data_IF_281686941726
#
_entry.id   IF_281686941726
#
_cell.length_a   1.000
_cell.length_b   1.000
_cell.length_c   1.000
_cell.angle_alpha   90.00
_cell.angle_beta   90.00
_cell.angle_gamma   90.00
#
_symmetry.space_group_name_H-M   'P 1'
#
loop_
_entity.id
_entity.type
_entity.pdbx_description
1 polymer ?
#
# COMPACT_ATOMS: atom_id res chain seq x y z
N UNK A 1 16.11 -4.31 -10.51
CA UNK A 1 14.64 -4.55 -10.65
C UNK A 1 13.72 -4.09 -9.49
N UNK A 2 12.34 -3.61 -10.23
CA UNK A 2 11.47 -2.86 -8.88
C UNK A 2 10.13 -4.10 -9.37
N UNK A 3 10.32 -5.05 -7.98
CA UNK A 3 8.71 -5.72 -7.85
C UNK A 3 7.91 -5.37 -7.37
N UNK A 4 6.06 -5.42 -7.58
CA UNK A 4 5.19 -5.24 -6.81
C UNK A 4 4.92 -6.51 -6.19
N UNK A 5 4.31 -6.03 -5.05
CA UNK A 5 3.58 -7.30 -4.38
C UNK A 5 2.55 -7.24 -3.60
N UNK A 6 1.54 -7.97 -4.14
CA UNK A 6 0.26 -7.68 -3.63
C UNK A 6 -0.63 -8.76 -2.08
N UNK A 7 -1.17 -8.21 -1.36
CA UNK A 7 -1.62 -8.14 -0.54
C UNK A 7 -1.11 -10.07 -0.01
N UNK A 8 -0.01 -9.75 0.58
CA UNK A 8 0.98 -10.93 1.50
C UNK A 8 -0.03 -11.63 2.42
N UNK A 9 -0.90 -11.23 3.03
CA UNK A 9 -1.96 -11.77 4.18
C UNK A 9 -0.95 -12.27 5.28
N UNK A 10 0.68 -11.92 5.65
CA UNK A 10 1.62 -13.30 6.59
C UNK A 10 2.01 -13.70 6.30
N UNK A 11 2.09 -14.52 4.82
CA UNK A 11 2.64 -15.44 4.01
C UNK A 11 3.35 -14.76 2.77
N UNK A 12 5.19 -15.12 2.74
CA UNK A 12 5.68 -14.54 2.00
C UNK A 12 6.37 -15.72 1.00
N UNK A 13 5.87 -17.35 1.53
CA UNK A 13 6.41 -17.83 0.99
C UNK A 13 6.56 -18.05 -0.47
N UNK A 14 5.83 -17.36 -1.14
CA UNK A 14 5.49 -17.80 -2.85
C UNK A 14 6.82 -16.51 -3.28
N UNK A 15 7.27 -15.41 -2.50
CA UNK A 15 8.76 -14.86 -2.54
C UNK A 15 9.42 -15.46 -3.32
N UNK A 16 10.21 -15.78 -2.40
CA UNK A 16 11.49 -16.10 -2.11
C UNK A 16 12.02 -17.43 -3.33
N UNK A 17 11.17 -17.92 -4.00
CA UNK A 17 11.83 -18.84 -4.81
C UNK A 17 12.09 -17.67 -6.35
N UNK A 18 11.38 -16.72 -6.74
CA UNK A 18 11.78 -15.66 -7.40
C UNK A 18 13.04 -14.81 -6.68
N UNK A 19 13.05 -14.33 -5.33
CA UNK A 19 13.82 -13.60 -4.78
C UNK A 19 15.67 -14.36 -5.10
N UNK A 20 15.72 -16.05 -5.05
CA UNK A 20 16.60 -16.54 -5.21
C UNK A 20 16.96 -17.12 -5.95
N UNK A 21 15.67 -16.62 -7.63
CA UNK A 21 16.20 -17.47 -8.97
C UNK A 21 17.14 -15.74 -9.17
N UNK A 22 17.04 -14.73 -8.88
CA UNK A 22 17.41 -13.15 -8.90
C UNK A 22 18.70 -13.05 -8.06
N UNK A 23 18.77 -13.89 -7.61
CA UNK A 23 20.31 -13.82 -6.22
C UNK A 23 21.29 -12.72 -7.08
N UNK A 24 21.86 -11.79 -6.28
CA UNK A 24 23.19 -11.15 -6.69
C UNK A 24 22.77 -10.02 -8.13
N UNK A 25 21.08 -9.89 -8.74
CA UNK A 25 20.54 -8.92 -8.70
C UNK A 25 19.81 -7.38 -7.84
N UNK A 26 20.17 -6.58 -8.20
CA UNK A 26 19.87 -5.19 -7.13
C UNK A 26 18.14 -5.69 -7.34
N UNK A 27 17.18 -5.85 -6.41
CA UNK A 27 15.94 -5.89 -6.29
C UNK A 27 15.27 -5.10 -5.52
N UNK A 28 14.46 -4.16 -6.13
CA UNK A 28 13.67 -3.65 -4.54
C UNK A 28 12.27 -4.08 -4.65
N UNK A 29 11.64 -4.62 -3.78
CA UNK A 29 11.04 -5.68 -3.45
C UNK A 29 9.93 -4.29 -2.48
N UNK A 30 8.54 -3.71 -3.45
CA UNK A 30 7.28 -3.03 -2.81
C UNK A 30 6.08 -3.77 -3.08
N UNK A 31 5.79 -3.26 -1.41
CA UNK A 31 4.66 -4.20 -0.69
C UNK A 31 3.23 -3.50 -1.36
N UNK A 32 2.14 -3.67 -1.39
CA UNK A 32 1.18 -2.86 -1.20
C UNK A 32 0.00 -2.97 0.22
N UNK A 33 0.89 -3.51 1.16
CA UNK A 33 -0.31 -3.84 1.91
C UNK A 33 -0.76 -4.69 2.13
N UNK A 34 -1.54 -4.93 3.43
CA UNK A 34 -2.16 -5.96 4.45
C UNK A 34 -0.55 -7.10 4.37
N UNK A 35 0.48 -6.52 5.23
CA UNK A 35 1.86 -7.60 5.23
C UNK A 35 0.81 -8.40 6.39
N UNK A 36 0.18 -8.24 7.54
CA UNK A 36 -0.42 -8.13 8.60
C UNK A 36 0.57 -9.49 8.96
N UNK A 37 1.90 -8.43 9.42
CA UNK A 37 2.74 -9.22 10.49
C UNK A 37 2.28 -9.40 11.83
N UNK A 38 3.05 -10.50 12.60
CA UNK A 38 3.15 -10.66 13.81
C UNK A 38 4.46 -10.54 14.48
N UNK A 39 5.39 -10.33 13.57
CA UNK A 39 6.67 -9.86 14.29
C UNK A 39 7.29 -9.18 13.16
N UNK A 40 8.50 -8.83 13.03
CA UNK A 40 9.31 -7.75 11.92
C UNK A 40 10.27 -8.84 11.33
N UNK A 41 10.31 -10.08 11.80
CA UNK A 41 10.79 -11.03 10.82
C UNK A 41 11.22 -11.56 9.81
N UNK A 42 9.86 -11.90 9.71
CA UNK A 42 9.49 -11.42 8.18
C UNK A 42 10.21 -10.27 6.43
N UNK A 43 9.96 -9.62 7.12
CA UNK A 43 10.60 -8.39 6.60
C UNK A 43 12.51 -8.52 6.75
N UNK A 44 12.75 -8.64 8.02
CA UNK A 44 13.86 -8.95 7.98
C UNK A 44 14.57 -10.08 7.00
N UNK A 45 14.01 -11.49 7.31
CA UNK A 45 14.74 -12.39 6.38
C UNK A 45 14.37 -11.70 4.43
N UNK A 46 13.02 -10.85 4.37
CA UNK A 46 13.29 -10.38 2.84
C UNK A 46 14.55 -9.73 2.54
N UNK A 47 14.30 -8.49 3.37
CA UNK A 47 16.10 -7.93 3.48
C UNK A 47 17.43 -8.35 3.34
N UNK A 48 17.22 -10.03 3.29
CA UNK A 48 18.55 -10.88 2.68
C UNK A 48 18.90 -10.59 1.35
N UNK A 49 17.34 -10.68 0.59
CA UNK A 49 17.21 -10.81 -0.71
C UNK A 49 16.94 -9.63 -1.30
N UNK A 50 16.63 -8.78 -1.11
CA UNK A 50 15.86 -7.06 -1.53
C UNK A 50 16.03 -5.83 -0.94
N UNK A 51 16.03 -4.77 -1.29
CA UNK A 51 15.81 -3.55 -0.64
C UNK A 51 14.04 -3.86 -0.91
N UNK A 52 13.11 -3.88 0.61
CA UNK A 52 12.25 -3.39 0.95
C UNK A 52 11.57 -2.79 1.42
N UNK A 53 10.50 -2.46 0.64
CA UNK A 53 9.76 -0.95 0.66
C UNK A 53 8.12 -1.15 0.78
N UNK A 54 7.34 -0.38 1.54
CA UNK A 54 5.91 -1.12 1.46
C UNK A 54 4.75 0.33 1.48
N UNK A 55 3.76 0.26 1.68
CA UNK A 55 2.70 1.08 2.08
C UNK A 55 2.12 0.12 3.22
N UNK A 56 1.32 0.29 4.18
CA UNK A 56 0.68 -0.42 4.88
C UNK A 56 -1.05 -0.31 4.29
N UNK A 57 -1.50 -1.67 4.78
CA UNK A 57 -3.02 -2.00 4.75
C UNK A 57 -3.99 -2.03 5.15
N UNK A 58 -5.32 -2.41 5.53
CA UNK A 58 -6.19 -2.29 6.63
C UNK A 58 -5.92 -3.11 7.76
N UNK A 59 -5.17 -4.24 7.31
CA UNK A 59 -4.83 -5.62 7.76
C UNK A 59 -3.63 -5.32 8.76
N UNK A 60 -2.83 -4.10 8.71
CA UNK A 60 -2.02 -3.80 9.41
C UNK A 60 -1.99 -3.34 10.86
N UNK A 61 -2.97 -2.42 11.06
CA UNK A 61 -3.58 -2.48 12.48
C UNK A 61 -4.80 -2.91 13.10
N UNK A 62 -4.97 -4.35 12.31
CA UNK A 62 -5.75 -4.77 13.30
C UNK A 62 -6.04 -5.22 14.98
N UNK A 63 -4.30 -5.78 15.04
CA UNK A 63 -3.78 -6.22 16.10
C UNK A 63 -2.57 -5.52 16.77
N UNK A 64 -2.24 -5.60 18.14
CA UNK A 64 -0.90 -4.44 18.55
C UNK A 64 0.12 -5.16 17.94
N UNK A 65 -0.02 -6.26 17.65
CA UNK A 65 1.40 -7.00 17.31
C UNK A 65 1.62 -6.35 15.52
N UNK A 66 0.96 -6.63 14.90
CA UNK A 66 0.82 -5.74 13.78
C UNK A 66 1.77 -4.55 13.34
N UNK A 67 0.68 -3.87 14.30
CA UNK A 67 0.75 -2.18 14.28
C UNK A 67 2.71 -2.31 14.91
N UNK A 68 3.20 -2.82 16.15
CA UNK A 68 4.24 -3.03 16.41
C UNK A 68 4.84 -3.48 15.72
N UNK A 69 5.34 -4.24 14.67
CA UNK A 69 5.74 -5.12 13.92
C UNK A 69 6.72 -3.79 12.71
N UNK A 70 5.47 -2.75 12.69
CA UNK A 70 5.53 -1.94 11.67
C UNK A 70 6.38 -0.81 12.21
N UNK A 71 5.46 -0.09 12.93
CA UNK A 71 5.81 1.53 13.42
C UNK A 71 5.90 1.38 15.05
N UNK A 72 6.63 0.03 15.44
CA UNK A 72 7.69 0.30 17.09
C UNK A 72 8.81 -0.66 16.34
N UNK A 73 9.32 -1.07 15.23
CA UNK A 73 10.24 -1.71 14.72
C UNK A 73 11.06 -0.52 13.82
N UNK A 74 11.93 -0.94 13.49
CA UNK A 74 13.01 0.05 12.70
C UNK A 74 12.36 0.26 10.97
N UNK A 75 11.07 -0.77 10.44
CA UNK A 75 10.51 -1.16 9.24
C UNK A 75 9.67 0.63 8.93
N UNK A 76 9.63 1.26 10.10
CA UNK A 76 8.70 2.15 10.44
C UNK A 76 9.48 3.33 8.96
N UNK A 77 10.59 3.37 9.16
CA UNK A 77 11.26 4.28 8.10
C UNK A 77 11.42 3.75 6.45
N UNK A 78 10.68 2.23 6.37
CA UNK A 78 10.96 2.14 4.87
C UNK A 78 9.39 1.97 4.40
N UNK A 79 8.56 2.75 5.50
CA UNK A 79 7.22 2.50 4.72
C UNK A 79 6.95 4.07 3.71
N UNK A 80 6.27 3.89 2.75
CA UNK A 80 6.69 5.02 1.69
C UNK A 80 4.84 5.62 2.16
N UNK A 81 4.10 5.48 2.67
CA UNK A 81 2.98 6.11 2.58
C UNK A 81 3.36 7.91 3.24
N UNK A 82 2.35 8.42 2.64
CA UNK A 82 2.89 10.05 2.77
C UNK A 82 4.33 10.77 2.41
N UNK A 83 4.72 10.42 1.59
CA UNK A 83 5.93 10.34 0.82
C UNK A 83 6.42 9.80 -0.33
N UNK A 84 7.56 10.64 -1.13
CA UNK A 84 8.25 10.35 -2.27
C UNK A 84 10.01 9.22 -2.26
N UNK A 85 9.69 8.82 -2.35
CA UNK A 85 11.23 8.31 -2.51
C UNK A 85 12.27 7.50 -3.96
N UNK A 86 13.30 7.98 -4.00
CA UNK A 86 13.52 7.50 -5.27
C UNK A 86 14.22 6.27 -5.06
N UNK A 87 13.90 5.25 -5.83
CA UNK A 87 14.30 3.59 -5.76
C UNK A 87 14.33 3.38 -6.98
N UNK A 88 16.12 2.92 -7.34
CA UNK A 88 16.71 2.30 -8.47
C UNK A 88 16.12 3.83 -9.43
N UNK A 89 16.25 5.39 -9.05
CA UNK A 89 16.27 5.77 -10.45
C UNK A 89 14.84 6.16 -10.70
N UNK A 90 13.96 5.88 -10.38
CA UNK A 90 11.93 5.85 -10.22
C UNK A 90 11.96 6.44 -9.20
N UNK A 91 10.87 7.93 -9.04
CA UNK A 91 10.27 8.20 -8.32
C UNK A 91 8.81 7.81 -7.94
N UNK A 92 8.78 6.94 -6.26
CA UNK A 92 7.47 6.33 -6.08
C UNK A 92 7.04 7.15 -5.04
N UNK A 93 6.11 7.52 -4.58
CA UNK A 93 4.61 7.64 -3.87
C UNK A 93 4.07 6.49 -3.58
N UNK A 94 3.73 7.05 -2.16
CA UNK A 94 3.01 5.46 -1.43
C UNK A 94 1.69 6.61 -0.77
N UNK A 95 0.41 6.19 -0.91
CA UNK A 95 -0.76 6.47 -0.02
C UNK A 95 -1.29 4.81 -0.15
N UNK A 96 -0.59 4.74 1.21
CA UNK A 96 -1.47 3.34 2.31
C UNK A 96 -2.86 3.83 2.97
N UNK A 97 -3.11 2.72 3.67
CA UNK A 97 -4.75 2.49 4.04
C UNK A 97 -5.37 2.23 3.57
N UNK A 98 -6.79 2.61 3.89
CA UNK A 98 -7.44 2.76 3.17
C UNK A 98 -9.19 3.75 3.63
N UNK A 99 -9.90 3.78 3.14
CA UNK A 99 -11.31 4.85 3.15
C UNK A 99 -12.06 4.38 4.20
N UNK A 100 -12.34 5.52 5.43
CA UNK A 100 -13.32 4.75 6.28
C UNK A 100 -14.29 5.61 6.23
N UNK A 101 -15.58 5.57 6.88
CA UNK A 101 -16.72 6.32 6.84
C UNK A 101 -16.83 7.07 8.09
N UNK A 102 -16.22 6.82 9.15
CA UNK A 102 -15.94 7.20 10.08
C UNK A 102 -15.11 8.36 10.05
N UNK A 103 -14.26 8.69 9.19
CA UNK A 103 -13.29 9.52 8.86
C UNK A 103 -13.58 10.09 7.65
N UNK A 104 -13.21 9.89 6.80
CA UNK A 104 -13.60 10.19 4.99
C UNK A 104 -13.77 8.78 4.24
N UNK A 105 -14.96 8.97 3.21
CA UNK A 105 -15.70 8.87 2.49
C UNK A 105 -15.86 8.88 1.25
N UNK A 106 -15.16 9.16 0.27
CA UNK A 106 -15.32 9.69 -0.71
C UNK A 106 -16.45 9.35 -1.59
N UNK A 107 -17.30 10.29 -2.58
CA UNK A 107 -16.91 11.50 -2.71
C UNK A 107 -17.62 12.56 -1.58
N UNK A 108 -18.29 11.61 -0.31
CA UNK A 108 -18.46 12.37 0.34
C UNK A 108 -17.96 13.47 1.22
N UNK A 109 -17.89 14.81 1.91
CA UNK A 109 -17.16 15.52 3.18
C UNK A 109 -16.46 14.53 3.77
N UNK A 110 -14.97 14.61 4.63
CA UNK A 110 -14.57 14.21 5.50
C UNK A 110 -15.08 14.89 6.34
N UNK A 111 -15.19 13.78 7.90
CA UNK A 111 -15.60 13.88 9.13
C UNK A 111 -14.57 14.69 9.71
N UNK A 112 -13.52 14.33 9.09
CA UNK A 112 -12.24 14.67 10.16
C UNK A 112 -10.69 14.76 9.00
N UNK A 113 -10.20 15.84 9.47
CA UNK A 113 -9.18 16.21 8.19
C UNK A 113 -7.89 16.06 8.31
N UNK A 114 -7.30 15.37 9.55
CA UNK A 114 -6.13 14.77 9.95
C UNK A 114 -6.34 14.10 11.16
N UNK A 115 -5.59 13.69 11.66
CA UNK A 115 -5.43 12.70 12.96
C UNK A 115 -5.76 13.50 14.41
N UNK A 116 -5.39 14.55 14.24
CA UNK A 116 -5.30 15.42 15.43
C UNK A 116 -6.40 16.33 15.51
N UNK A 117 -7.57 16.38 14.28
CA UNK A 117 -8.56 16.77 14.50
C UNK A 117 -9.73 15.85 15.00
N UNK A 118 -9.32 14.09 14.83
CA UNK A 118 -10.01 13.50 14.58
C UNK A 118 -9.81 13.33 16.78
N UNK A 119 -8.66 13.20 16.61
CA UNK A 119 -8.36 12.84 18.29
C UNK A 119 -9.05 14.37 19.83
N UNK A 120 -9.64 15.48 18.55
CA UNK A 120 -9.89 16.40 19.75
C UNK A 120 -11.55 16.23 20.22
N UNK A 121 -12.17 15.12 18.86
CA UNK A 121 -13.68 14.50 19.57
C UNK A 121 -13.49 13.09 19.67
N UNK A 122 -12.65 12.55 19.54
CA UNK A 122 -12.51 11.46 20.19
C UNK A 122 -12.36 11.21 21.52
N UNK A 123 -13.42 10.51 22.31
CA UNK A 123 -13.44 10.24 23.71
C UNK A 123 -12.21 9.58 24.67
N UNK A 124 -11.55 10.13 25.20
CA UNK A 124 -10.24 9.82 25.88
C UNK A 124 -10.34 8.28 26.32
N UNK A 125 -10.79 7.39 26.56
CA UNK A 125 -10.85 5.89 26.42
C UNK A 125 -10.55 5.33 25.64
N UNK A 126 -10.80 5.86 23.85
CA UNK A 126 -10.82 5.44 22.77
C UNK A 126 -9.51 5.57 22.43
N UNK A 127 -8.61 7.08 22.68
CA UNK A 127 -6.88 7.00 22.20
C UNK A 127 -6.44 5.82 22.77
N UNK A 128 -5.66 5.54 21.68
CA UNK A 128 -4.57 4.34 22.08
C UNK A 128 -3.20 5.16 21.39
N UNK A 129 -2.46 5.11 22.76
CA UNK A 129 -1.21 5.10 23.00
C UNK A 129 -0.82 6.39 22.58
N UNK A 130 -1.63 7.61 22.98
CA UNK A 130 -1.50 9.12 23.22
C UNK A 130 -1.90 9.59 21.24
N UNK A 131 -2.66 8.76 20.98
CA UNK A 131 -3.14 9.41 19.21
C UNK A 131 -4.28 8.67 18.47
N UNK A 132 -4.68 7.90 17.41
CA UNK A 132 -5.92 7.46 16.90
C UNK A 132 -5.99 5.59 17.51
N UNK A 133 -7.13 5.68 17.68
CA UNK A 133 -7.59 4.27 17.56
C UNK A 133 -7.09 3.30 17.03
N UNK A 134 -6.49 2.11 17.25
CA UNK A 134 -5.52 1.52 16.84
C UNK A 134 -6.20 1.32 15.27
N UNK A 135 -7.71 0.71 14.86
CA UNK A 135 -7.75 0.58 13.57
C UNK A 135 -8.01 2.03 12.49
N UNK A 136 -7.80 2.83 13.32
CA UNK A 136 -7.42 4.46 12.85
C UNK A 136 -6.28 4.56 12.43
N UNK A 137 -4.99 3.94 12.56
CA UNK A 137 -3.79 3.90 12.51
C UNK A 137 -3.57 3.63 10.72
N UNK A 138 -4.43 3.11 9.98
CA UNK A 138 -4.31 2.56 9.11
C UNK A 138 -5.34 3.25 7.77
N UNK A 139 -6.34 4.61 8.79
CA UNK A 139 -7.65 5.05 7.89
C UNK A 139 -6.95 6.38 7.17
N UNK A 140 -7.49 6.62 5.34
CA UNK A 140 -6.56 7.59 4.98
C UNK A 140 -7.27 9.19 5.47
N UNK A 141 -7.20 9.89 5.99
CA UNK A 141 -7.12 11.37 5.88
C UNK A 141 -6.87 12.22 5.07
N UNK A 142 -7.63 13.31 4.56
CA UNK A 142 -7.76 14.13 3.93
C UNK A 142 -6.28 15.12 3.34
N UNK A 143 -5.24 14.96 4.82
CA UNK A 143 -4.60 15.18 4.96
C UNK A 143 -3.59 14.70 4.19
N UNK A 144 -2.83 13.09 4.36
CA UNK A 144 -2.43 12.19 3.51
C UNK A 144 -2.22 12.64 2.08
N UNK A 145 -3.79 12.89 1.64
CA UNK A 145 -3.86 13.31 -0.08
C UNK A 145 -3.24 14.61 0.03
N UNK A 146 -3.37 15.37 0.40
CA UNK A 146 -2.86 16.90 0.16
C UNK A 146 -1.62 17.07 0.21
N UNK A 147 -1.25 16.41 1.46
CA UNK A 147 0.96 15.93 1.16
C UNK A 147 1.27 15.65 0.20
N UNK A 148 0.76 14.58 -0.31
CA UNK A 148 1.03 14.07 -1.97
C UNK A 148 0.75 14.99 -3.13
N UNK A 149 -0.50 15.74 -2.95
CA UNK A 149 -0.53 16.41 -3.99
C UNK A 149 0.15 17.65 -4.54
N UNK A 150 1.30 17.83 -3.76
CA UNK A 150 2.19 18.77 -3.75
C UNK A 150 3.40 18.25 -4.00
N UNK A 151 3.43 16.79 -4.43
CA UNK A 151 4.96 16.40 -4.55
C UNK A 151 4.95 15.84 -6.37
N UNK A 152 6.26 15.39 -6.53
CA UNK A 152 6.21 14.65 -7.94
C UNK A 152 6.54 13.17 -7.98
N UNK A 153 5.96 12.79 -8.66
CA UNK A 153 6.54 11.36 -8.99
C UNK A 153 5.87 10.40 -10.64
N UNK A 154 6.87 9.24 -10.67
CA UNK A 154 6.44 8.58 -11.94
C UNK A 154 5.22 7.60 -11.45
N UNK A 155 5.52 6.69 -10.40
CA UNK A 155 4.22 5.54 -9.75
C UNK A 155 4.14 6.48 -8.76
N UNK A 156 2.28 5.90 -8.21
CA UNK A 156 1.45 5.93 -7.65
C UNK A 156 1.06 4.65 -6.66
N UNK A 157 2.03 4.26 -6.00
CA UNK A 157 1.08 2.62 -5.22
C UNK A 157 0.24 3.39 -4.10
N UNK A 158 -1.38 2.29 -4.09
CA UNK A 158 -1.86 2.85 -2.72
C UNK A 158 -2.65 1.33 -2.88
N UNK A 159 -2.90 1.34 -1.31
CA UNK A 159 -3.64 -0.04 -0.79
C UNK A 159 -5.02 -0.04 -1.77
N UNK A 160 -5.46 0.79 -1.26
CA UNK A 160 -7.31 1.18 -1.92
C UNK A 160 -7.01 1.25 -3.90
N UNK A 161 -7.81 1.13 -4.48
CA UNK A 161 -7.79 1.05 -5.61
C UNK A 161 -8.76 2.52 -6.49
N UNK A 162 -8.05 2.69 -7.44
CA UNK A 162 -8.19 3.92 -8.24
C UNK A 162 -9.42 3.40 -9.29
N UNK A 163 -10.81 4.62 -9.36
CA UNK A 163 -11.03 4.12 -10.59
C UNK A 163 -10.65 3.36 -12.09
N UNK A 164 -10.72 2.73 -13.19
CA UNK A 164 -12.49 2.69 -13.01
C UNK A 164 -12.66 1.19 -12.13
N UNK A 165 -12.26 1.07 -11.28
CA UNK A 165 -12.06 -0.43 -10.80
C UNK A 165 -14.12 -0.28 -10.18
N UNK A 166 -14.45 -1.02 -10.04
CA UNK A 166 -15.94 -1.26 -9.75
C UNK A 166 -16.02 -0.71 -7.94
N UNK A 167 -15.32 -1.21 -7.03
CA UNK A 167 -15.03 -0.70 -5.68
C UNK A 167 -14.08 0.68 -5.55
N UNK A 168 -13.56 1.51 -6.58
CA UNK A 168 -12.07 2.54 -6.92
C UNK A 168 -12.68 3.73 -6.45
N UNK A 169 -11.47 4.34 -5.97
CA UNK A 169 -12.04 5.99 -5.66
C UNK A 169 -11.46 6.89 -6.66
N UNK A 170 -12.00 7.44 -7.21
CA UNK A 170 -11.88 9.08 -8.12
C UNK A 170 -11.28 9.52 -7.36
N UNK A 171 -11.00 10.05 -6.16
CA UNK A 171 -9.97 10.35 -5.33
C UNK A 171 -8.32 10.27 -5.96
N UNK A 172 -8.29 9.27 -5.99
CA UNK A 172 -6.54 8.53 -6.18
C UNK A 172 -6.17 8.85 -7.43
N UNK A 173 -7.19 8.92 -8.77
CA UNK A 173 -6.45 9.04 -10.14
C UNK A 173 -6.75 11.13 -10.22
N UNK A 174 -7.13 11.25 -9.10
CA UNK A 174 -6.51 12.65 -8.72
C UNK A 174 -5.80 13.01 -8.55
N UNK A 175 -5.51 12.79 -7.58
CA UNK A 175 -4.28 12.32 -7.07
C UNK A 175 -3.28 12.31 -7.99
N UNK A 176 -3.09 11.00 -8.45
CA UNK A 176 -1.99 10.54 -9.76
C UNK A 176 -2.42 11.51 -10.94
N UNK A 177 -2.95 12.27 -11.49
CA UNK A 177 -3.23 13.54 -11.96
C UNK A 177 -1.94 14.40 -11.74
N UNK A 178 -2.71 15.18 -10.51
CA UNK A 178 -1.72 16.12 -9.49
C UNK A 178 -0.61 16.10 -9.28
N UNK A 179 -0.38 14.74 -9.57
CA UNK A 179 1.63 14.30 -9.26
C UNK A 179 1.88 13.89 -10.22
N UNK A 180 1.56 14.09 -11.58
CA UNK A 180 1.90 14.21 -13.16
C UNK A 180 2.66 12.12 -13.17
N UNK A 181 1.74 11.53 -11.98
CA UNK A 181 2.00 9.63 -12.32
C UNK A 181 1.62 9.86 -13.72
N UNK A 182 2.44 8.58 -13.96
CA UNK A 182 2.34 7.54 -15.15
C UNK A 182 1.56 6.20 -15.37
N UNK A 183 1.96 5.89 -13.87
CA UNK A 183 1.81 4.21 -13.13
C UNK A 183 1.05 3.98 -11.91
N UNK A 184 -0.16 3.93 -11.84
CA UNK A 184 -0.55 3.18 -10.19
C UNK A 184 -0.29 1.46 -10.24
N UNK A 185 -0.12 1.45 -9.35
CA UNK A 185 0.12 -0.17 -8.24
C UNK A 185 -0.82 0.08 -7.52
N UNK A 186 -2.14 -1.11 -7.11
CA UNK A 186 -2.75 -1.36 -6.08
C UNK A 186 -3.09 -2.58 -5.77
N UNK A 187 -4.09 -3.08 -4.46
CA UNK A 187 -3.99 -4.38 -3.71
C UNK A 187 -5.65 -4.16 -3.39
N UNK A 188 -5.05 -4.64 -1.89
CA UNK A 188 -7.08 -4.79 -1.51
C UNK A 188 -8.10 -5.33 -1.49
N UNK A 189 -8.06 -5.65 -3.33
CA UNK A 189 -9.40 -6.21 -3.34
C UNK A 189 -9.28 -7.64 -3.82
N UNK A 190 -8.06 -8.60 -3.37
CA UNK A 190 -7.47 -9.91 -3.65
C UNK A 190 -7.54 -10.37 -5.15
N UNK A 191 -8.11 -9.58 -6.09
CA UNK A 191 -8.21 -9.92 -7.42
C UNK A 191 -7.23 -9.53 -8.39
N UNK A 192 -6.55 -10.21 -10.00
CA UNK A 192 -5.90 -9.19 -10.57
C UNK A 192 -6.24 -8.34 -11.68
N UNK A 193 -7.30 -8.09 -11.09
CA UNK A 193 -8.22 -6.85 -12.15
C UNK A 193 -7.38 -6.59 -13.48
N UNK A 194 -7.99 -6.51 -14.63
CA UNK A 194 -7.06 -5.73 -15.85
C UNK A 194 -7.97 -4.96 -16.11
N UNK A 195 -7.18 -3.55 -16.24
CA UNK A 195 -7.63 -2.30 -16.60
C UNK A 195 -7.31 -2.02 -17.97
N UNK A 196 -6.65 -2.84 -18.59
CA UNK A 196 -6.05 -2.88 -20.09
C UNK A 196 -7.75 -2.57 -20.99
N UNK A 197 -8.97 -3.07 -20.83
CA UNK A 197 -9.51 -2.82 -21.63
C UNK A 197 -10.42 -1.44 -21.59
N UNK A 198 -10.30 -1.04 -20.52
CA UNK A 198 -11.47 -0.33 -20.06
C UNK A 198 -11.06 0.97 -19.42
N UNK A 199 -9.29 1.08 -19.14
CA UNK A 199 -8.71 2.13 -18.66
C UNK A 199 -8.45 3.20 -20.03
N UNK A 200 -9.21 4.22 -19.67
CA UNK A 200 -9.48 5.19 -21.19
C UNK A 200 -8.33 6.55 -20.87
N UNK A 201 -7.62 6.43 -19.76
CA UNK A 201 -6.13 7.39 -19.44
C UNK A 201 -5.26 6.52 -20.20
N UNK A 202 -4.83 7.43 -21.34
CA UNK A 202 -3.88 7.12 -22.08
C UNK A 202 -2.70 7.77 -21.46
N UNK A 203 -2.44 8.74 -20.33
CA UNK A 203 -1.22 9.18 -19.58
C UNK A 203 -0.86 8.35 -18.49
N UNK A 204 -1.50 7.31 -17.77
CA UNK A 204 -1.61 6.93 -16.59
C UNK A 204 -2.04 5.26 -16.39
N UNK A 205 -0.82 4.62 -16.29
CA UNK A 205 -1.71 2.88 -16.48
C UNK A 205 -1.71 2.38 -15.22
N UNK A 206 -2.58 1.69 -15.23
CA UNK A 206 -3.12 0.71 -13.71
C UNK A 206 -2.98 -0.28 -13.43
N UNK A 207 -2.48 -0.99 -12.31
CA UNK A 207 -2.18 -2.46 -12.32
C UNK A 207 -2.93 -2.91 -10.73
N UNK A 208 -3.79 -3.91 -10.81
CA UNK A 208 -3.88 -4.42 -9.66
C UNK A 208 -3.26 -5.58 -9.23
N UNK A 209 -2.07 -5.48 -8.45
CA UNK A 209 -1.64 -6.99 -7.95
C UNK A 209 -2.31 -7.68 -6.47
N UNK A 210 -3.12 -8.25 -7.05
CA UNK A 210 -3.83 -9.24 -6.06
C UNK A 210 -2.93 -10.09 -5.25
N UNK A 211 -4.09 -10.93 -4.71
CA UNK A 211 -3.66 -11.63 -3.69
C UNK A 211 -2.37 -12.53 -3.91
N UNK A 212 -1.35 -12.42 -2.91
CA UNK A 212 0.13 -13.02 -3.15
C UNK A 212 0.37 -12.97 -4.46
N UNK A 213 0.18 -11.89 -5.43
CA UNK A 213 0.65 -11.77 -6.99
C UNK A 213 2.28 -11.50 -6.59
N UNK A 214 2.59 -10.99 -7.97
CA UNK A 214 4.10 -10.80 -7.96
C UNK A 214 3.86 -9.53 -9.44
N UNK A 215 4.37 -8.82 -9.42
CA UNK A 215 4.74 -8.16 -10.84
C UNK A 215 5.65 -7.31 -11.07
N UNK A 216 6.47 -7.11 -12.01
CA UNK A 216 7.32 -6.42 -12.36
C UNK A 216 6.90 -4.66 -12.54
N UNK A 217 8.18 -3.82 -12.70
CA UNK A 217 7.62 -2.03 -13.23
C UNK A 217 6.70 -2.01 -14.38
N UNK A 218 6.55 -2.97 -15.33
CA UNK A 218 5.76 -3.11 -16.62
C UNK A 218 4.69 -3.36 -16.05
N UNK A 219 4.08 -3.84 -15.01
CA UNK A 219 3.01 -4.82 -14.45
C UNK A 219 2.70 -5.76 -15.32
N UNK A 220 4.18 -6.82 -15.84
CA UNK A 220 4.09 -7.85 -16.15
C UNK A 220 4.00 -9.20 -15.04
N UNK A 221 2.96 -9.76 -14.76
CA UNK A 221 2.77 -10.81 -13.69
C UNK A 221 4.05 -11.76 -13.52
N UNK A 222 4.61 -12.06 -12.52
CA UNK A 222 5.73 -12.76 -12.60
C UNK A 222 4.93 -14.37 -11.32
N UNK A 223 4.11 -13.59 -10.84
CA UNK A 223 3.34 -14.68 -10.12
C UNK A 223 1.62 -13.90 -10.05
N UNK A 224 0.85 -14.97 -9.98
CA UNK A 224 -0.37 -14.38 -10.10
C UNK A 224 -1.43 -15.48 -9.43
N UNK A 225 -1.89 -14.86 -8.03
CA UNK A 225 -2.75 -15.22 -6.98
C UNK A 225 -2.52 -16.68 -6.71
N UNK A 226 -1.64 -16.95 -5.45
CA UNK A 226 -1.02 -17.74 -4.60
C UNK A 226 -2.22 -18.05 -3.81
N UNK A 227 -3.58 -19.07 -3.92
CA UNK A 227 -4.17 -18.76 -2.77
C UNK A 227 -3.88 -20.87 -2.06
N UNK A 228 -2.81 -20.81 -0.72
CA UNK A 228 -2.90 -22.40 -0.41
C UNK A 228 -4.08 -22.23 0.74
N UNK A 229 -4.76 -21.45 1.24
CA UNK A 229 -5.72 -21.84 2.01
C UNK A 229 -6.80 -22.55 2.08
N UNK A 230 -6.92 -22.81 0.79
CA UNK A 230 -7.72 -24.69 0.73
C UNK A 230 -7.04 -25.83 0.76
N UNK A 231 -6.01 -26.03 1.13
CA UNK A 231 -4.69 -26.55 1.65
C UNK A 231 -4.45 -26.86 3.23
N UNK A 232 -5.46 -26.28 4.23
CA UNK A 232 -5.03 -26.04 5.07
C UNK A 232 -6.28 -26.79 6.27
#
# INVERSE_FOLDING_TARGET
MILFAGDPHGSYRHLYPVLQEYKGEEIALVILGDLQLTTPDELDKLSQYCDVWFIHGNHDSKTVAAFDSIWNSEWKTRSLHGKVVDIQGVKIAGLGGVFRGHIWMPPNRPMFFDPIHYCQYCPQERIWRGGLPLRHRTSIFPLDVEILEGLQADILITHEAPRPHPQGFAVINQLAKKMGVNKIFHGHHHDNFDYRPINRNKHCDIFNIGFRSLADINGNYLIVGVDDRENR
#
